data_IF_243219187541
#
_entry.id   IF_243219187541
#
_cell.length_a   1.000
_cell.length_b   1.000
_cell.length_c   1.000
_cell.angle_alpha   90.00
_cell.angle_beta   90.00
_cell.angle_gamma   90.00
#
_symmetry.space_group_name_H-M   'P 1'
#
loop_
_entity.id
_entity.type
_entity.pdbx_description
1 polymer ?
#
# COMPACT_ATOMS: atom_id res chain seq x y z
N UNK A 1 16.64 25.91 -41.14
CA UNK A 1 16.45 24.59 -39.64
C UNK A 1 15.29 25.53 -39.18
N UNK A 2 13.84 24.97 -38.94
CA UNK A 2 13.49 26.11 -38.35
C UNK A 2 12.80 25.29 -37.05
N UNK A 3 13.06 26.08 -36.29
CA UNK A 3 13.01 25.34 -35.15
C UNK A 3 11.40 25.65 -34.67
N UNK A 4 10.70 24.10 -34.36
CA UNK A 4 9.68 24.00 -34.26
C UNK A 4 8.90 24.32 -32.25
N UNK A 5 8.21 25.32 -31.98
CA UNK A 5 7.63 25.29 -30.37
C UNK A 5 7.51 24.07 -30.06
N UNK A 6 8.36 23.75 -29.01
CA UNK A 6 7.96 22.54 -28.04
C UNK A 6 6.38 22.42 -27.71
N UNK A 7 5.78 21.18 -28.27
CA UNK A 7 4.42 20.61 -27.89
C UNK A 7 4.09 21.23 -26.34
N UNK A 8 2.67 21.44 -25.97
CA UNK A 8 2.01 21.70 -24.35
C UNK A 8 2.31 20.36 -23.98
N UNK A 9 2.56 20.21 -22.50
CA UNK A 9 2.97 19.17 -22.34
C UNK A 9 1.37 18.64 -21.29
N UNK A 10 -0.31 19.08 -21.57
CA UNK A 10 -1.13 19.24 -21.13
C UNK A 10 -1.43 18.37 -22.59
N UNK A 11 -1.19 18.57 -23.88
CA UNK A 11 -1.68 17.73 -24.89
C UNK A 11 -1.01 15.98 -24.89
N UNK A 12 -0.09 15.94 -24.20
CA UNK A 12 1.12 14.67 -24.38
C UNK A 12 0.33 14.14 -23.35
N UNK A 13 0.03 14.52 -22.13
CA UNK A 13 -1.04 13.47 -21.18
C UNK A 13 -1.52 13.16 -21.87
N UNK A 14 -2.57 13.76 -22.27
CA UNK A 14 -4.10 13.38 -22.80
C UNK A 14 -3.57 12.04 -23.83
N UNK A 15 -2.91 12.19 -25.17
CA UNK A 15 -2.49 11.64 -25.76
C UNK A 15 -2.24 10.21 -25.52
N UNK A 16 -1.45 10.31 -24.59
CA UNK A 16 -0.66 9.14 -23.61
C UNK A 16 -2.03 8.31 -23.12
N UNK A 17 -3.43 8.98 -22.16
CA UNK A 17 -4.42 8.29 -21.93
C UNK A 17 -4.80 7.96 -22.68
N UNK A 18 -5.53 8.24 -23.85
CA UNK A 18 -6.04 7.73 -25.11
C UNK A 18 -5.36 6.39 -25.94
N UNK A 19 -3.77 6.32 -25.66
CA UNK A 19 -3.45 5.49 -26.38
C UNK A 19 -3.71 4.49 -25.31
N UNK A 20 -3.12 4.55 -23.99
CA UNK A 20 -3.20 3.37 -23.07
C UNK A 20 -4.51 2.60 -23.13
N UNK A 21 -5.63 3.75 -23.26
CA UNK A 21 -7.00 3.14 -23.16
C UNK A 21 -7.81 2.55 -24.79
N UNK A 22 -6.86 2.90 -25.37
CA UNK A 22 -6.98 1.50 -26.69
C UNK A 22 -6.56 0.26 -26.76
N UNK A 23 -5.84 -0.06 -26.04
CA UNK A 23 -5.31 -1.25 -25.57
C UNK A 23 -6.42 -2.90 -25.15
N UNK A 24 -6.12 -3.60 -25.72
CA UNK A 24 -7.34 -4.76 -25.54
C UNK A 24 -7.68 -4.91 -24.41
N UNK A 25 -6.39 -4.81 -23.39
CA UNK A 25 -6.86 -4.83 -21.68
C UNK A 25 -6.98 -3.84 -21.05
N UNK A 26 -7.17 -2.53 -21.72
CA UNK A 26 -7.18 -1.31 -20.88
C UNK A 26 -8.63 -1.49 -20.34
N UNK A 27 -9.69 -1.95 -20.54
CA UNK A 27 -10.67 -2.41 -19.55
C UNK A 27 -10.76 -2.39 -18.27
N UNK A 28 -9.37 -3.14 -17.59
CA UNK A 28 -8.63 -3.51 -16.30
C UNK A 28 -8.39 -2.39 -15.68
N UNK A 29 -9.61 -2.08 -15.03
CA UNK A 29 -10.04 -0.70 -13.88
C UNK A 29 -8.81 -1.01 -12.80
N UNK A 30 -7.95 -0.53 -12.78
CA UNK A 30 -7.22 -1.19 -11.53
C UNK A 30 -7.91 -0.54 -10.57
N UNK A 31 -8.54 -1.63 -9.39
CA UNK A 31 -9.31 -1.77 -8.40
C UNK A 31 -8.77 -0.76 -7.30
N UNK A 32 -9.49 -0.04 -6.60
CA UNK A 32 -9.47 1.14 -5.86
C UNK A 32 -8.52 0.87 -4.84
N UNK A 33 -7.15 1.31 -4.89
CA UNK A 33 -6.26 1.28 -3.81
C UNK A 33 -6.49 1.44 -2.71
N UNK A 34 -6.42 0.17 -1.45
CA UNK A 34 -7.45 0.52 -0.45
C UNK A 34 -6.61 2.26 0.06
N UNK A 35 -7.66 3.20 0.48
CA UNK A 35 -7.56 4.36 0.64
C UNK A 35 -6.38 4.25 1.89
N UNK A 36 -5.05 5.15 2.20
CA UNK A 36 -4.53 5.29 3.22
C UNK A 36 -5.37 5.64 4.47
N UNK A 37 -5.36 3.82 5.60
CA UNK A 37 -6.19 4.54 6.67
C UNK A 37 -5.28 5.19 7.74
N UNK A 38 -5.79 6.28 8.16
CA UNK A 38 -5.18 7.10 8.99
C UNK A 38 -4.96 6.04 10.51
N UNK A 39 -3.51 5.66 10.86
CA UNK A 39 -2.76 4.96 11.48
C UNK A 39 -2.61 5.92 13.13
N UNK A 40 -2.71 5.34 14.46
CA UNK A 40 -2.26 5.67 15.46
C UNK A 40 -1.31 5.51 16.03
N UNK A 41 -0.59 6.42 16.96
CA UNK A 41 0.86 5.48 17.51
C UNK A 41 0.49 5.53 18.97
N UNK A 42 1.00 4.83 19.40
CA UNK A 42 0.48 4.60 20.75
C UNK A 42 1.89 3.70 21.49
N UNK A 43 1.88 4.03 23.06
CA UNK A 43 2.91 3.47 23.79
C UNK A 43 3.05 2.68 24.75
N UNK A 44 2.34 1.14 24.32
CA UNK A 44 1.83 -0.01 25.05
C UNK A 44 2.88 -0.38 26.24
N UNK A 45 2.81 -0.42 27.24
CA UNK A 45 3.59 -0.95 28.79
C UNK A 45 3.12 -2.99 28.56
N UNK A 46 4.35 -3.54 28.02
CA UNK A 46 4.11 -4.87 27.32
C UNK A 46 5.09 -5.75 28.42
N UNK A 47 4.94 -6.84 29.17
CA UNK A 47 5.93 -7.60 29.80
C UNK A 47 7.04 -7.51 28.45
N UNK A 48 8.37 -7.84 29.46
CA UNK A 48 9.52 -8.18 28.31
C UNK A 48 9.67 -9.53 27.51
N UNK A 49 9.18 -10.41 28.65
CA UNK A 49 9.92 -11.92 27.71
C UNK A 49 8.35 -12.34 26.86
N UNK A 50 7.55 -12.16 27.46
CA UNK A 50 6.05 -12.35 26.11
C UNK A 50 6.86 -11.25 25.22
N UNK A 51 7.16 -10.03 24.98
CA UNK A 51 7.70 -9.30 23.35
C UNK A 51 8.85 -9.85 22.71
N UNK A 52 9.89 -10.50 23.41
CA UNK A 52 11.12 -11.16 23.01
C UNK A 52 10.08 -12.30 21.94
N UNK A 53 9.11 -13.04 22.85
CA UNK A 53 9.24 -14.51 22.15
C UNK A 53 8.13 -13.99 20.91
N UNK A 54 7.30 -12.95 21.23
CA UNK A 54 6.29 -12.25 20.14
C UNK A 54 6.93 -12.00 18.86
N UNK A 55 8.43 -10.96 19.28
CA UNK A 55 9.26 -10.82 18.12
C UNK A 55 9.96 -11.82 17.38
N UNK A 56 10.23 -12.60 17.89
CA UNK A 56 11.04 -14.16 17.58
C UNK A 56 9.78 -14.93 15.93
N UNK A 57 8.96 -15.18 17.28
CA UNK A 57 7.56 -15.49 16.01
C UNK A 57 7.06 -14.50 15.05
N UNK A 58 7.27 -13.52 14.82
CA UNK A 58 6.83 -12.43 13.95
C UNK A 58 7.84 -12.34 12.78
N UNK A 59 9.62 -12.55 13.46
CA UNK A 59 10.49 -12.92 12.48
C UNK A 59 10.63 -14.19 11.54
N UNK A 60 10.23 -15.20 12.45
CA UNK A 60 10.17 -16.68 11.71
C UNK A 60 8.48 -16.38 10.54
N UNK A 61 7.65 -15.80 10.62
CA UNK A 61 6.48 -15.34 9.64
C UNK A 61 6.85 -14.40 8.83
N UNK A 62 8.13 -13.91 8.69
CA UNK A 62 8.42 -13.00 7.87
C UNK A 62 7.77 -11.51 8.11
N UNK A 63 6.92 -11.16 9.39
CA UNK A 63 6.42 -10.47 9.38
C UNK A 63 7.12 -9.38 10.16
N UNK A 64 6.59 -7.94 9.94
CA UNK A 64 7.30 -6.77 11.16
C UNK A 64 6.50 -6.77 12.08
N UNK A 65 6.91 -6.24 13.64
CA UNK A 65 6.83 -6.41 15.04
C UNK A 65 4.99 -5.60 14.36
N UNK A 66 5.12 -4.49 13.81
CA UNK A 66 3.67 -3.94 13.93
C UNK A 66 3.01 -4.78 13.08
N UNK A 67 3.14 -4.93 11.95
CA UNK A 67 2.16 -6.27 11.20
C UNK A 67 1.88 -7.53 12.16
N UNK A 68 3.04 -7.76 13.14
CA UNK A 68 2.37 -9.01 13.35
C UNK A 68 1.50 -8.61 14.95
N UNK A 69 1.61 -7.06 15.21
CA UNK A 69 0.58 -6.90 16.51
C UNK A 69 -0.96 -6.71 15.45
N UNK A 70 -0.87 -6.00 14.44
CA UNK A 70 -1.87 -5.58 13.72
C UNK A 70 -2.85 -7.26 13.43
N UNK A 71 -2.09 -7.68 13.03
CA UNK A 71 -2.85 -9.47 12.50
C UNK A 71 -3.41 -9.92 14.09
N UNK A 72 -2.70 -9.81 15.50
CA UNK A 72 -3.03 -10.29 16.43
C UNK A 72 -4.04 -9.63 16.90
N UNK A 73 -4.12 -8.48 16.62
CA UNK A 73 -5.67 -7.32 16.83
C UNK A 73 -6.91 -7.95 16.11
N UNK A 74 -6.48 -7.75 14.66
CA UNK A 74 -7.62 -8.40 13.83
C UNK A 74 -7.83 -10.14 14.15
N UNK A 75 -7.01 -11.00 14.77
CA UNK A 75 -7.58 -12.03 14.97
C UNK A 75 -8.21 -12.33 15.91
N UNK A 76 -7.70 -11.53 17.35
CA UNK A 76 -9.03 -11.33 18.34
C UNK A 76 -10.39 -10.46 18.50
N UNK A 77 -10.40 -9.76 17.07
CA UNK A 77 -11.65 -9.15 17.26
C UNK A 77 -12.69 -10.23 16.40
N UNK A 78 -12.02 -11.12 15.65
CA UNK A 78 -12.68 -12.31 14.69
C UNK A 78 -13.08 -13.65 15.67
N UNK A 79 -12.13 -13.60 16.69
CA UNK A 79 -12.82 -14.97 17.57
C UNK A 79 -13.93 -14.75 18.36
N UNK A 80 -14.53 -13.13 18.54
CA UNK A 80 -15.29 -12.56 19.14
C UNK A 80 -16.60 -13.10 18.37
#
# INVERSE_FOLDING_TARGET
MAITKRPDASKQASDAEKFIAGAPDASHVPGASPGRRRKEVISPSVDVDLLKRFDTLAAELGLSRAAAINLAMAKFIASQ
#
